data_IF_479904895517
#
_entry.id   IF_479904895517
#
_cell.length_a   1.000
_cell.length_b   1.000
_cell.length_c   1.000
_cell.angle_alpha   90.00
_cell.angle_beta   90.00
_cell.angle_gamma   90.00
#
_symmetry.space_group_name_H-M   'P 1'
#
loop_
_entity.id
_entity.type
_entity.pdbx_description
1 polymer ?
#
# COMPACT_ATOMS: atom_id res chain seq x y z
N UNK A 1 12.77 -1.04 8.58
CA UNK A 1 11.23 -1.07 8.82
C UNK A 1 10.10 0.08 8.46
N UNK A 2 10.99 1.25 9.42
CA UNK A 2 9.90 2.28 9.68
C UNK A 2 9.74 3.09 8.36
N UNK A 3 10.59 2.69 7.56
CA UNK A 3 10.08 3.54 6.31
C UNK A 3 8.26 2.99 5.65
N UNK A 4 8.62 1.76 5.75
CA UNK A 4 7.24 0.94 5.01
C UNK A 4 6.07 2.04 5.02
N UNK A 5 5.97 1.81 7.00
CA UNK A 5 4.63 2.41 7.59
C UNK A 5 4.24 3.64 7.53
N UNK A 6 5.32 4.58 7.20
CA UNK A 6 5.44 6.25 7.16
C UNK A 6 5.12 6.19 5.34
N UNK A 7 5.64 5.54 4.63
CA UNK A 7 5.18 5.57 3.10
C UNK A 7 3.46 5.23 2.93
N UNK A 8 3.06 4.01 3.82
CA UNK A 8 1.82 3.73 3.71
C UNK A 8 0.46 4.45 4.53
N UNK A 9 1.35 5.55 5.44
CA UNK A 9 0.31 6.70 5.64
C UNK A 9 0.36 7.59 4.65
N UNK A 10 1.38 8.06 4.44
CA UNK A 10 1.36 9.03 3.12
C UNK A 10 0.52 9.10 2.07
N UNK A 11 1.04 7.62 1.64
CA UNK A 11 -0.12 6.97 0.50
C UNK A 11 -1.57 7.24 0.72
N UNK A 12 -1.51 6.54 2.04
CA UNK A 12 -3.45 6.84 2.75
C UNK A 12 -3.35 8.47 2.57
N UNK A 13 -2.94 9.29 3.61
CA UNK A 13 -3.29 10.87 3.38
C UNK A 13 -3.20 11.38 2.17
N UNK A 14 -2.76 11.32 0.67
CA UNK A 14 -2.59 11.43 -0.98
C UNK A 14 -4.02 11.05 -1.04
N UNK A 15 -4.69 9.91 -0.79
CA UNK A 15 -6.30 9.93 -1.11
C UNK A 15 -7.02 10.02 -0.46
N UNK A 16 -7.14 10.27 1.31
CA UNK A 16 -7.67 10.72 2.05
C UNK A 16 -7.68 12.61 1.63
N UNK A 17 -6.66 13.29 1.51
CA UNK A 17 -6.97 14.55 0.60
C UNK A 17 -7.48 14.57 -0.67
N UNK A 18 -7.44 13.85 -1.61
CA UNK A 18 -7.95 14.00 -2.79
C UNK A 18 -9.66 13.95 -3.05
N UNK A 19 -9.91 12.91 -1.83
CA UNK A 19 -11.03 12.48 -1.39
C UNK A 19 -11.94 13.73 -0.31
N UNK A 20 -11.14 14.88 -0.20
CA UNK A 20 -11.71 16.08 0.62
C UNK A 20 -11.48 15.72 2.20
N UNK A 21 -10.82 15.01 2.63
CA UNK A 21 -10.50 15.05 4.13
C UNK A 21 -10.84 14.26 4.70
N UNK A 22 -11.68 12.77 4.05
CA UNK A 22 -12.39 12.01 4.27
C UNK A 22 -12.55 10.62 3.45
N UNK A 23 -12.28 9.06 3.46
CA UNK A 23 -12.55 8.03 2.84
C UNK A 23 -13.29 7.22 3.41
N UNK A 24 -13.99 6.25 2.47
CA UNK A 24 -14.20 5.09 3.57
C UNK A 24 -13.51 4.10 3.10
N UNK A 25 -13.27 3.26 4.07
CA UNK A 25 -11.83 2.57 4.61
C UNK A 25 -11.89 1.27 3.14
N UNK A 26 -12.77 0.69 2.49
CA UNK A 26 -13.02 -0.25 1.72
C UNK A 26 -12.49 0.47 0.03
N UNK A 27 -12.70 1.76 0.20
CA UNK A 27 -12.76 2.93 -1.20
C UNK A 27 -11.03 2.89 -1.43
N UNK A 28 -10.63 3.20 0.43
CA UNK A 28 -8.92 3.67 0.52
C UNK A 28 -8.10 2.26 -0.07
N UNK A 29 -8.72 1.08 0.33
CA UNK A 29 -7.81 0.34 0.42
C UNK A 29 -7.92 -0.81 -0.88
N UNK A 30 -8.42 -0.21 -1.71
CA UNK A 30 -9.30 -0.65 -2.94
C UNK A 30 -7.85 0.45 -3.62
N UNK A 31 -7.76 1.66 -3.43
CA UNK A 31 -7.22 2.53 -3.98
C UNK A 31 -5.48 2.71 -3.71
N UNK A 32 -5.26 2.13 -2.62
CA UNK A 32 -3.46 1.84 -2.22
C UNK A 32 -3.57 0.26 -2.92
N UNK A 33 -3.90 -0.58 -3.14
CA UNK A 33 -3.68 -1.86 -3.64
C UNK A 33 -3.57 -1.70 -5.23
N UNK A 34 -4.29 -0.52 -6.10
CA UNK A 34 -4.21 -0.32 -7.34
C UNK A 34 -2.97 0.74 -7.35
N UNK A 35 -2.94 1.28 -6.46
CA UNK A 35 -1.36 2.16 -6.42
C UNK A 35 0.26 1.29 -6.76
N UNK A 36 0.01 0.31 -5.65
CA UNK A 36 1.35 -0.97 -5.64
C UNK A 36 1.05 -1.53 -6.86
N UNK A 37 0.30 -2.33 -7.25
CA UNK A 37 -0.12 -3.22 -8.11
C UNK A 37 0.80 -1.95 -9.60
N UNK A 38 0.13 -0.79 -9.56
CA UNK A 38 0.71 -0.12 -10.94
C UNK A 38 2.28 0.37 -10.97
N UNK A 39 2.61 0.21 -9.31
CA UNK A 39 4.26 0.57 -9.48
C UNK A 39 4.76 -0.77 -9.59
N UNK A 40 4.39 -1.89 -9.21
CA UNK A 40 4.90 -3.30 -9.85
C UNK A 40 5.10 -3.21 -11.04
N UNK A 41 4.09 -2.50 -12.02
CA UNK A 41 3.93 -2.74 -13.13
C UNK A 41 4.67 -2.04 -14.27
N UNK A 42 4.99 -0.63 -13.60
CA UNK A 42 5.67 0.33 -14.17
C UNK A 42 7.29 -0.15 -13.75
N UNK A 43 7.83 -0.17 -12.65
CA UNK A 43 8.60 -0.15 -12.15
C UNK A 43 10.02 -1.64 -11.39
N UNK A 44 8.52 -2.35 -11.30
CA UNK A 44 8.61 -3.72 -10.57
C UNK A 44 8.61 -3.72 -9.25
N UNK A 45 8.69 -2.54 -8.65
CA UNK A 45 9.29 -2.37 -7.16
C UNK A 45 7.71 -1.96 -6.38
N UNK A 46 7.52 -2.19 -5.33
CA UNK A 46 5.98 -1.51 -4.87
C UNK A 46 6.28 0.14 -4.29
N UNK A 47 5.21 0.64 -3.67
CA UNK A 47 5.13 1.93 -3.33
C UNK A 47 5.89 1.78 -1.92
N UNK A 48 4.50 1.00 -1.18
CA UNK A 48 5.24 0.81 0.31
C UNK A 48 6.16 -0.33 0.92
N UNK A 49 6.08 -1.62 0.33
CA UNK A 49 6.52 -2.68 0.70
C UNK A 49 5.57 -3.36 1.58
N UNK A 50 4.30 -2.92 1.91
CA UNK A 50 3.38 -3.65 2.68
C UNK A 50 3.04 -5.55 2.30
N UNK A 51 2.49 -5.89 3.10
CA UNK A 51 2.30 -7.59 2.29
C UNK A 51 0.90 -7.16 1.89
N UNK A 52 0.65 -7.93 0.70
CA UNK A 52 -0.08 -7.99 -0.31
C UNK A 52 -0.79 -9.48 0.51
N UNK A 53 -2.79 -9.63 0.45
CA UNK A 53 -3.17 -10.27 0.91
C UNK A 53 -4.36 -10.36 0.13
N UNK A 54 -5.32 -11.81 -0.76
CA UNK A 54 -6.30 -11.81 -0.91
C UNK A 54 -7.52 -11.53 0.51
N UNK A 55 -8.34 -11.51 0.24
CA UNK A 55 -9.65 -11.45 1.33
C UNK A 55 -11.00 -11.56 0.54
N UNK A 56 -12.04 -11.55 0.99
CA UNK A 56 -13.22 -12.06 0.44
C UNK A 56 -13.62 -10.72 -0.03
N UNK A 57 -13.30 -9.90 0.12
CA UNK A 57 -13.85 -8.21 -0.55
C UNK A 57 -12.34 -7.60 -1.40
N UNK A 58 -11.87 -8.20 -1.88
CA UNK A 58 -10.69 -7.95 -3.16
C UNK A 58 -9.44 -8.17 -2.14
N UNK A 59 -8.45 -7.92 -2.94
CA UNK A 59 -7.34 -7.64 -2.46
C UNK A 59 -6.92 -6.25 -1.39
N UNK A 60 -5.83 -6.41 -0.73
CA UNK A 60 -5.24 -5.25 0.58
C UNK A 60 -4.04 -5.62 1.07
N UNK A 61 -3.30 -4.23 1.16
CA UNK A 61 -2.35 -4.30 2.49
C UNK A 61 -2.56 -4.76 3.56
N UNK A 62 -1.96 -5.33 3.84
CA UNK A 62 -2.36 -6.54 5.18
C UNK A 62 -2.07 -5.15 6.48
N UNK A 63 -0.33 -5.18 6.71
CA UNK A 63 0.70 -4.21 7.92
C UNK A 63 -0.67 -2.88 8.05
N UNK A 64 -0.97 -2.20 6.86
CA UNK A 64 -1.91 -1.40 6.61
C UNK A 64 -3.16 -1.48 7.26
N UNK A 65 -3.79 -2.44 7.15
CA UNK A 65 -5.37 -2.31 7.51
C UNK A 65 -5.17 -2.68 9.29
N UNK A 66 -3.60 -3.41 9.59
CA UNK A 66 -3.57 -3.90 10.98
C UNK A 66 -3.51 -2.81 11.51
N UNK A 67 -2.84 -1.73 10.72
CA UNK A 67 -2.48 -0.18 11.72
C UNK A 67 -4.55 0.22 11.98
N UNK A 68 -4.84 0.33 10.99
CA UNK A 68 -6.40 1.22 10.67
C UNK A 68 -7.42 -0.09 11.99
N UNK A 69 -6.87 -1.02 12.15
CA UNK A 69 -7.72 -1.71 12.84
C UNK A 69 -7.51 -2.26 14.58
N UNK A 70 -6.11 -1.44 14.92
CA UNK A 70 -5.39 -0.67 16.21
C UNK A 70 -4.97 -2.18 16.63
N UNK A 71 -4.71 -3.40 15.52
CA UNK A 71 -3.85 -4.36 15.80
C UNK A 71 -1.98 -4.24 16.07
N UNK A 72 -1.37 -3.58 15.35
CA UNK A 72 -0.15 -3.45 15.49
C UNK A 72 -0.31 -1.73 16.30
N UNK A 73 1.12 -1.48 16.77
CA UNK A 73 1.09 0.10 17.42
C UNK A 73 1.84 0.56 15.82
N UNK A 74 1.93 2.32 16.07
CA UNK A 74 2.02 3.15 15.32
C UNK A 74 3.55 3.14 15.45
N UNK A 75 4.56 3.61 14.30
CA UNK A 75 6.14 4.33 15.03
C UNK A 75 5.83 5.83 14.78
N UNK A 76 6.91 6.25 15.40
CA UNK A 76 7.05 8.21 15.40
C UNK A 76 6.96 8.70 13.79
N UNK A 77 6.11 9.38 13.48
CA UNK A 77 5.59 9.80 12.25
C UNK A 77 5.19 8.68 11.30
N UNK A 78 4.54 7.64 11.86
CA UNK A 78 3.87 6.83 11.20
C UNK A 78 2.27 6.75 11.17
N UNK A 79 1.78 6.03 11.16
CA UNK A 79 0.02 6.07 10.97
C UNK A 79 -0.82 6.58 11.33
N UNK A 80 -0.20 6.55 12.57
CA UNK A 80 -1.02 7.62 13.64
C UNK A 80 -1.12 9.01 13.75
N UNK A 81 0.36 9.52 13.37
CA UNK A 81 0.56 10.82 13.22
C UNK A 81 0.05 11.33 12.16
N UNK A 82 -0.56 10.51 10.80
CA UNK A 82 -0.98 11.26 9.84
C UNK A 82 -2.47 11.01 9.65
N UNK A 83 -3.00 9.55 10.04
CA UNK A 83 -4.19 9.26 9.70
C UNK A 83 -4.77 9.28 11.13
N UNK A 84 -6.32 9.90 11.20
CA UNK A 84 -6.71 9.73 12.32
C UNK A 84 -7.61 8.07 12.54
N UNK A 85 -8.08 7.91 13.96
CA UNK A 85 -8.51 6.68 14.44
C UNK A 85 -10.11 6.85 13.47
N UNK A 86 -10.04 5.36 13.30
CA UNK A 86 -11.38 4.89 12.60
C UNK A 86 -12.85 4.94 13.02
N UNK A 87 -13.81 5.74 12.46
CA UNK A 87 -14.99 6.61 13.14
C UNK A 87 -15.72 5.66 11.87
N UNK A 88 -16.27 4.34 12.60
CA UNK A 88 -16.88 3.70 11.63
C UNK A 88 -16.36 2.67 10.77
N UNK A 89 -16.70 3.23 9.46
CA UNK A 89 -16.12 2.73 8.08
C UNK A 89 -15.83 3.96 7.22
N UNK A 90 -15.13 5.29 8.30
CA UNK A 90 -14.54 6.14 7.52
C UNK A 90 -13.14 6.69 8.34
N UNK A 91 -12.76 6.88 7.49
CA UNK A 91 -10.86 6.93 7.76
C UNK A 91 -11.03 8.85 7.26
N UNK A 92 -9.77 9.63 8.54
CA UNK A 92 -9.57 11.23 8.40
C UNK A 92 -8.19 11.49 8.51
N UNK A 93 -7.62 12.53 7.96
CA UNK A 93 -6.48 12.93 8.29
C UNK A 93 -6.47 13.27 9.80
N UNK A 94 -5.24 13.64 10.65
CA UNK A 94 -5.06 13.99 11.67
C UNK A 94 -5.21 15.57 11.30
N UNK A 95 -5.71 16.04 12.74
CA UNK A 95 -6.21 17.76 12.34
C UNK A 95 -4.78 18.11 12.50
N UNK A 96 -3.73 17.96 12.83
CA UNK A 96 -1.97 18.72 12.83
C UNK A 96 -1.68 18.81 11.20
N UNK A 97 -2.37 17.80 10.46
CA UNK A 97 -1.90 17.59 8.75
C UNK A 97 -3.08 18.61 8.02
N UNK A 98 -2.08 19.57 6.77
CA UNK A 98 -3.20 20.35 5.50
C UNK A 98 -3.48 18.79 4.55
N UNK A 99 -4.36 18.98 3.68
CA UNK A 99 -4.43 18.46 2.66
C UNK A 99 -2.76 18.88 1.67
N UNK A 100 -2.43 20.39 2.12
CA UNK A 100 -1.03 20.66 0.94
C UNK A 100 0.19 20.34 1.99
N UNK A 101 0.03 19.34 3.12
CA UNK A 101 1.51 19.00 3.81
C UNK A 101 2.34 18.18 2.56
N UNK A 102 3.45 18.36 2.55
CA UNK A 102 4.53 17.51 1.96
C UNK A 102 4.98 16.28 2.40
N UNK A 103 4.37 15.18 0.84
CA UNK A 103 4.48 14.03 1.37
C UNK A 103 5.86 13.06 0.94
N UNK A 104 6.84 14.13 2.20
CA UNK A 104 8.33 13.59 2.14
C UNK A 104 9.08 11.88 1.80
N UNK A 105 7.85 10.93 2.48
CA UNK A 105 8.62 9.79 2.07
C UNK A 105 8.10 8.55 0.91
N UNK A 106 7.39 10.01 -0.15
CA UNK A 106 7.12 9.20 -1.73
C UNK A 106 7.95 10.27 -2.81
N UNK A 107 8.36 9.65 -3.25
CA UNK A 107 9.44 10.08 -4.56
C UNK A 107 8.47 10.45 -5.45
N UNK A 108 9.02 11.66 -6.45
CA UNK A 108 7.74 12.29 -7.52
C UNK A 108 7.53 10.87 -8.75
N UNK A 109 7.81 9.82 -8.75
CA UNK A 109 7.76 8.50 -9.46
C UNK A 109 6.27 7.88 -8.62
N UNK A 110 6.21 7.52 -7.70
CA UNK A 110 5.17 7.33 -6.54
C UNK A 110 3.95 8.30 -6.93
N UNK A 111 4.53 9.73 -6.53
CA UNK A 111 3.28 11.01 -6.70
C UNK A 111 2.65 10.60 -8.04
N UNK A 112 3.21 10.54 -9.31
CA UNK A 112 2.70 10.33 -10.50
C UNK A 112 1.75 9.03 -10.81
N UNK A 113 2.18 7.71 -9.98
CA UNK A 113 1.06 6.87 -9.81
C UNK A 113 0.11 7.19 -9.02
N UNK A 114 -0.12 7.72 -7.65
CA UNK A 114 -1.10 7.76 -6.93
C UNK A 114 -1.92 9.24 -7.84
N UNK A 115 -1.63 10.01 -8.14
CA UNK A 115 -2.15 11.26 -9.06
C UNK A 115 -2.76 10.45 -10.17
N UNK A 116 -2.34 9.18 -11.14
CA UNK A 116 -2.54 8.33 -12.04
C UNK A 116 -3.76 7.06 -11.48
N UNK A 117 -3.76 6.83 -10.48
CA UNK A 117 -4.63 6.00 -10.08
C UNK A 117 -5.83 6.90 -9.26
N UNK A 118 -5.79 7.90 -9.09
CA UNK A 118 -7.06 9.18 -8.19
C UNK A 118 -7.63 9.41 -9.49
N UNK A 119 -6.93 9.49 -10.57
CA UNK A 119 -7.61 9.90 -11.83
C UNK A 119 -8.42 9.51 -12.45
N UNK A 120 -8.08 7.87 -12.70
CA UNK A 120 -8.84 7.11 -13.36
C UNK A 120 -9.55 6.58 -12.06
N UNK A 121 -9.67 5.69 -11.05
CA UNK A 121 -10.67 5.38 -10.07
C UNK A 121 -10.99 6.25 -9.23
N UNK A 122 -10.52 7.28 -8.44
CA UNK A 122 -11.31 8.24 -7.65
C UNK A 122 -12.52 8.18 -7.54
N UNK A 123 -13.41 8.78 -8.82
CA UNK A 123 -14.32 9.27 -9.04
C UNK A 123 -15.46 8.11 -8.70
N UNK A 124 -15.20 6.48 -8.80
CA UNK A 124 -15.74 4.81 -8.69
C UNK A 124 -16.24 5.04 -6.89
N UNK A 125 -17.18 4.37 -6.82
CA UNK A 125 -17.57 4.00 -5.12
C UNK A 125 -16.67 3.28 -4.62
N UNK A 126 -17.36 2.75 -3.67
CA UNK A 126 -15.75 1.49 -3.01
C UNK A 126 -16.46 0.03 -3.58
N UNK A 127 -17.94 -0.25 -3.56
CA UNK A 127 -18.50 -1.15 -4.12
C UNK A 127 -17.91 -1.94 -5.32
N UNK A 128 -17.81 -0.50 -6.92
CA UNK A 128 -17.75 -0.17 -7.65
C UNK A 128 -15.86 -0.56 -8.12
N UNK A 129 -15.44 -0.20 -7.00
CA UNK A 129 -13.96 -0.09 -6.93
C UNK A 129 -13.38 -1.91 -6.81
N UNK A 130 -14.58 -2.16 -5.49
CA UNK A 130 -14.06 -4.19 -5.33
C UNK A 130 -14.61 -4.78 -6.67
N UNK A 131 -15.40 -4.69 -7.12
CA UNK A 131 -15.68 -5.05 -8.73
C UNK A 131 -14.87 -4.76 -9.72
N UNK A 132 -13.89 -3.64 -9.96
CA UNK A 132 -12.99 -3.62 -10.55
C UNK A 132 -11.68 -4.44 -10.04
N UNK A 133 -11.21 -4.58 -8.99
CA UNK A 133 -10.50 -4.79 -8.43
C UNK A 133 -10.34 -6.81 -8.56
N UNK A 134 -11.71 -7.21 -8.47
CA UNK A 134 -12.15 -8.74 -9.13
C UNK A 134 -11.63 -8.80 -9.74
N UNK A 135 -12.00 -8.05 -11.01
CA UNK A 135 -11.91 -8.26 -12.41
C UNK A 135 -10.28 -8.22 -13.26
N UNK A 136 -9.28 -6.89 -12.60
CA UNK A 136 -8.41 -6.55 -13.23
C UNK A 136 -6.94 -7.17 -12.24
N UNK A 137 -7.16 -7.93 -11.61
CA UNK A 137 -6.30 -8.38 -10.45
C UNK A 137 -6.57 -9.74 -10.82
N UNK A 138 -5.91 -10.18 -11.61
CA UNK A 138 -5.82 -12.02 -11.58
C UNK A 138 -5.04 -12.75 -10.69
N UNK A 139 -4.21 -12.05 -9.58
CA UNK A 139 -3.51 -12.54 -8.82
C UNK A 139 -4.54 -12.56 -7.54
N UNK A 140 -5.73 -11.80 -7.72
CA UNK A 140 -6.67 -12.39 -6.23
C UNK A 140 -7.51 -13.32 -6.77
N UNK A 141 -7.09 -14.29 -5.55
CA UNK A 141 -8.50 -15.33 -5.95
C UNK A 141 -9.14 -15.11 -4.45
N UNK A 142 -10.51 -15.66 -4.57
CA UNK A 142 -11.81 -15.31 -3.11
C UNK A 142 -11.23 -16.48 -2.26
N UNK A 143 -10.71 -16.55 -1.15
CA UNK A 143 -10.36 -17.02 0.08
C UNK A 143 -11.39 -17.36 0.87
N UNK A 144 -12.69 -16.72 0.30
CA UNK A 144 -13.71 -17.31 1.67
C UNK A 144 -13.55 -16.53 3.21
N UNK A 145 -13.81 -16.98 3.61
CA UNK A 145 -13.65 -16.22 5.34
C UNK A 145 -12.56 -15.93 6.07
N UNK A 146 -11.55 -16.24 5.32
CA UNK A 146 -9.52 -16.68 5.14
C UNK A 146 -8.86 -15.22 5.01
N UNK A 147 -7.59 -15.43 5.04
CA UNK A 147 -6.84 -14.41 3.80
C UNK A 147 -6.02 -15.41 3.30
N UNK A 148 -4.87 -15.09 2.40
CA UNK A 148 -4.12 -15.78 1.56
C UNK A 148 -3.47 -14.74 0.97
N UNK A 149 -2.04 -15.13 0.97
CA UNK A 149 -0.54 -14.55 0.45
C UNK A 149 -0.48 -14.45 -0.43
N UNK A 150 -0.36 -13.04 -1.26
CA UNK A 150 -0.57 -12.33 -2.37
C UNK A 150 1.05 -11.96 -2.50
N UNK A 151 2.25 -12.93 -3.25
CA UNK A 151 3.70 -12.78 -3.26
C UNK A 151 3.85 -11.31 -4.41
N UNK A 152 4.87 -10.82 -4.57
CA UNK A 152 5.03 -10.18 -5.43
C UNK A 152 5.26 -10.51 -6.84
N UNK A 153 5.98 -11.55 -7.10
CA UNK A 153 6.03 -12.60 -7.74
C UNK A 153 5.26 -13.05 -8.38
N UNK A 154 3.82 -13.12 -8.08
CA UNK A 154 2.26 -13.04 -8.58
C UNK A 154 2.12 -12.43 -9.05
N UNK A 155 2.16 -11.04 -8.50
CA UNK A 155 1.65 -9.79 -9.17
C UNK A 155 2.56 -8.94 -10.38
N UNK A 156 3.64 -9.70 -10.50
CA UNK A 156 4.71 -9.18 -11.34
C UNK A 156 4.20 -10.24 -12.73
N UNK A 157 4.23 -11.54 -12.14
CA UNK A 157 4.04 -12.22 -13.41
C UNK A 157 2.51 -11.54 -14.03
N UNK A 158 1.53 -11.33 -12.84
CA UNK A 158 0.29 -10.82 -13.77
C UNK A 158 -0.02 -9.63 -14.41
N UNK A 159 0.80 -9.10 -13.92
CA UNK A 159 1.35 -7.38 -14.87
C UNK A 159 2.72 -7.72 -16.30
N UNK A 160 2.81 -8.88 -16.54
CA UNK A 160 3.76 -9.06 -17.94
C UNK A 160 5.07 -9.45 -17.61
N UNK A 161 5.57 -9.27 -16.35
CA UNK A 161 7.20 -9.61 -16.46
C UNK A 161 7.66 -11.37 -16.99
N UNK A 162 8.32 -11.28 -17.36
CA UNK A 162 9.00 -12.51 -17.89
C UNK A 162 9.56 -13.00 -16.62
N UNK A 163 9.63 -14.55 -16.46
CA UNK A 163 9.36 -15.11 -14.97
C UNK A 163 10.99 -15.04 -14.83
N UNK A 164 11.60 -14.78 -15.71
CA UNK A 164 13.67 -14.80 -15.74
C UNK A 164 13.76 -13.22 -15.10
N UNK A 165 12.62 -12.26 -15.33
CA UNK A 165 13.33 -11.12 -14.60
C UNK A 165 12.67 -11.06 -13.24
N UNK A 166 11.56 -11.30 -13.24
CA UNK A 166 10.51 -11.75 -11.70
C UNK A 166 11.85 -12.40 -10.61
N UNK A 167 12.58 -13.23 -11.17
CA UNK A 167 13.74 -13.71 -10.50
C UNK A 167 14.23 -13.41 -10.29
N UNK A 168 15.03 -12.27 -11.29
CA UNK A 168 16.16 -11.32 -10.66
C UNK A 168 15.48 -10.20 -9.97
N UNK A 169 14.57 -9.92 -9.80
CA UNK A 169 13.76 -8.79 -9.24
C UNK A 169 13.64 -9.75 -7.79
N UNK A 170 12.93 -10.28 -7.79
CA UNK A 170 13.19 -11.45 -5.95
C UNK A 170 14.49 -11.11 -5.41
N UNK A 171 15.71 -11.73 -5.92
CA UNK A 171 16.90 -12.19 -5.72
C UNK A 171 17.09 -9.99 -5.09
N UNK A 172 17.19 -9.72 -5.97
CA UNK A 172 17.60 -8.00 -5.76
C UNK A 172 16.91 -7.39 -4.34
N UNK A 173 15.85 -7.96 -4.72
CA UNK A 173 15.05 -7.38 -2.83
C UNK A 173 15.47 -8.85 -1.56
N UNK A 174 15.48 -9.78 -1.89
CA UNK A 174 16.44 -10.60 -0.66
C UNK A 174 17.89 -9.79 -0.36
N UNK A 175 18.72 -9.67 -1.35
CA UNK A 175 19.90 -9.24 -1.19
C UNK A 175 19.98 -7.82 -0.94
N UNK A 176 19.14 -6.73 -0.87
CA UNK A 176 18.96 -5.36 -0.13
C UNK A 176 18.36 -5.68 1.44
N UNK A 177 17.40 -6.92 1.59
CA UNK A 177 16.78 -7.02 2.83
C UNK A 177 18.49 -7.82 3.73
N UNK A 178 19.03 -8.61 3.27
CA UNK A 178 20.16 -9.24 3.59
C UNK A 178 20.96 -8.20 4.41
N UNK A 179 21.27 -7.32 3.15
CA UNK A 179 21.99 -5.92 3.59
C UNK A 179 21.57 -4.84 4.63
N UNK A 180 20.60 -4.63 4.79
CA UNK A 180 19.82 -3.95 5.67
C UNK A 180 19.71 -4.67 7.03
N UNK A 181 19.91 -5.96 7.00
CA UNK A 181 20.12 -7.21 8.22
C UNK A 181 21.41 -6.57 9.09
N UNK A 182 22.15 -6.72 8.06
CA UNK A 182 24.20 -6.76 8.10
C UNK A 182 24.09 -4.96 8.70
N UNK A 183 23.63 -4.35 8.28
CA UNK A 183 23.65 -3.07 8.27
C UNK A 183 23.40 -2.24 9.96
N UNK A 184 22.25 -2.72 10.23
CA UNK A 184 21.14 -2.43 10.75
C UNK A 184 21.79 -3.41 12.92
N UNK A 185 22.80 -4.50 12.44
CA UNK A 185 23.46 -5.66 13.59
C UNK A 185 24.19 -4.38 13.88
N UNK A 186 25.65 -3.75 12.85
CA UNK A 186 26.40 -2.88 13.40
C UNK A 186 25.70 -2.02 13.92
N UNK A 187 24.81 -1.02 13.62
CA UNK A 187 24.58 0.22 14.41
C UNK A 187 24.11 -0.12 15.66
N UNK A 188 23.50 -1.45 16.13
CA UNK A 188 23.59 -1.58 17.47
C UNK A 188 24.19 -2.17 18.59
N UNK A 189 26.05 -2.20 18.05
CA UNK A 189 26.97 -2.72 18.47
C UNK A 189 27.62 -1.27 19.14
N UNK A 190 27.20 -0.51 19.44
CA UNK A 190 28.64 1.05 19.78
C UNK A 190 27.31 1.60 21.15
#
# INVERSE_FOLDING_TARGET
MGDSEKRAAQTAAFFISRAGGTIELLKLMKLMYLAERESLARFGEPITGDVLVSMKHGPVLSKTLDHINGFIDSEEGGWESWISARAGHQLGLQPAHDPADKLTQLSDADMEILQFIWNKFGHYSKYKLRDITHKICPEWEDPGDTSQLIPYSRVLNCVGYKPEVVRELEQRTRDEEELDKMLGTITMSH
#
